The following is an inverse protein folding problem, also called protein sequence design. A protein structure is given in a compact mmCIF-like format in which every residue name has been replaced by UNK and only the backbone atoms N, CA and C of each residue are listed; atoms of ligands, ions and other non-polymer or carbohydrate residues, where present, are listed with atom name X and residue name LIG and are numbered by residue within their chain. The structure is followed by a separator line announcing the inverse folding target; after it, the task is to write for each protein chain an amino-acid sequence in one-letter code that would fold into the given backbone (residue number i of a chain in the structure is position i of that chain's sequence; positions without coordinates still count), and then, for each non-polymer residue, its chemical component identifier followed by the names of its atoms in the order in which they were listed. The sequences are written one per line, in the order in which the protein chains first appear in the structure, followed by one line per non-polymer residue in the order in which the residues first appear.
data_IF_697332964207
#
_entry.id   IF_697332964207
#
_cell.length_a   1.000
_cell.length_b   1.000
_cell.length_c   1.000
_cell.angle_alpha   90.00
_cell.angle_beta   90.00
_cell.angle_gamma   90.00
#
_symmetry.space_group_name_H-M   'P 1'
#
loop_
_entity.id
_entity.type
_entity.pdbx_description
1 polymer ?
#
# COMPACT_ATOMS: atom_id res chain seq x y z
N UNK A 1 15.97 33.52 0.95
CA UNK A 1 15.90 32.50 -0.53
C UNK A 1 14.46 31.92 -0.75
N UNK A 2 13.37 32.64 -1.73
CA UNK A 2 12.39 32.22 -2.18
C UNK A 2 12.98 30.51 -2.60
N UNK A 3 12.51 29.23 -1.96
CA UNK A 3 12.51 28.33 -3.19
C UNK A 3 11.44 27.48 -3.66
N UNK A 4 11.40 27.76 -5.19
CA UNK A 4 10.58 28.11 -6.36
C UNK A 4 10.49 26.76 -6.07
N UNK A 5 9.62 26.05 -5.86
CA UNK A 5 9.54 24.22 -6.49
C UNK A 5 8.71 24.13 -7.31
N UNK A 6 8.39 24.50 -8.45
CA UNK A 6 7.86 24.44 -9.86
C UNK A 6 7.75 23.04 -9.87
N UNK A 7 8.31 22.43 -9.81
CA UNK A 7 7.80 20.93 -10.03
C UNK A 7 6.68 20.24 -9.33
N UNK A 8 6.88 20.79 -8.27
CA UNK A 8 5.32 20.40 -7.17
C UNK A 8 4.34 21.24 -6.80
N UNK A 9 4.06 22.48 -7.92
CA UNK A 9 3.21 23.14 -7.68
C UNK A 9 1.91 23.12 -8.87
N UNK A 10 2.20 22.29 -9.99
CA UNK A 10 1.35 21.97 -10.70
C UNK A 10 0.72 20.75 -10.58
N UNK A 11 0.66 19.54 -9.81
CA UNK A 11 0.17 18.44 -9.76
C UNK A 11 -0.58 18.25 -8.19
N UNK A 12 -2.39 18.47 -8.28
CA UNK A 12 -2.70 18.23 -7.20
C UNK A 12 -2.79 16.53 -6.50
N UNK A 13 -2.48 15.59 -7.25
CA UNK A 13 -2.83 14.29 -7.20
C UNK A 13 -1.83 13.34 -7.70
N UNK A 14 -0.86 12.98 -7.66
CA UNK A 14 -0.52 11.79 -8.10
C UNK A 14 -0.42 10.65 -8.12
N UNK A 15 -0.95 9.64 -8.48
CA UNK A 15 -1.33 7.84 -8.64
C UNK A 15 -0.34 6.98 -8.63
N UNK A 16 0.06 6.53 -7.95
CA UNK A 16 0.82 4.77 -8.29
C UNK A 16 0.09 3.71 -7.98
N UNK A 17 -0.06 2.66 -8.57
CA UNK A 17 -0.28 1.33 -7.84
C UNK A 17 0.45 1.06 -7.29
N UNK A 18 -0.48 0.47 -6.09
CA UNK A 18 -0.05 0.49 -4.55
C UNK A 18 0.36 -1.34 -4.83
N UNK A 19 1.56 -2.00 -5.18
CA UNK A 19 2.46 -2.52 -5.23
C UNK A 19 1.88 -3.77 -4.32
N UNK A 20 1.88 -5.37 -4.28
CA UNK A 20 2.01 -6.06 -4.11
C UNK A 20 3.28 -6.71 -3.54
N UNK A 21 3.56 -6.93 -2.63
CA UNK A 21 4.49 -7.94 -2.10
C UNK A 21 5.97 -6.70 -1.44
N UNK A 22 6.37 -6.54 -0.34
CA UNK A 22 6.92 -6.16 0.68
C UNK A 22 8.06 -4.97 -0.23
N UNK A 23 8.94 -6.04 -0.97
CA UNK A 23 10.09 -5.59 -1.68
C UNK A 23 9.55 -4.38 -2.78
N UNK A 24 8.45 -4.30 -3.39
CA UNK A 24 7.51 -3.79 -4.37
C UNK A 24 7.33 -2.39 -3.68
N UNK A 25 6.73 -2.77 -2.30
CA UNK A 25 6.15 -1.55 -1.62
C UNK A 25 7.16 -0.38 -1.21
N UNK A 26 8.44 -1.25 -0.66
CA UNK A 26 9.57 -0.17 -0.93
C UNK A 26 10.02 0.30 -1.56
N UNK A 27 10.75 -0.66 -3.12
CA UNK A 27 10.80 0.37 -4.24
C UNK A 27 10.16 1.39 -4.65
N UNK A 28 8.68 0.94 -4.48
CA UNK A 28 7.68 2.55 -4.33
C UNK A 28 7.81 3.51 -3.63
N UNK A 29 8.09 3.16 -2.16
CA UNK A 29 8.97 4.23 -1.48
C UNK A 29 9.71 4.94 -1.86
N UNK A 30 11.42 4.52 -2.12
CA UNK A 30 12.44 4.93 -2.75
C UNK A 30 12.22 6.01 -3.78
N UNK A 31 11.40 5.39 -4.77
CA UNK A 31 10.74 6.44 -6.05
C UNK A 31 9.94 7.77 -5.70
N UNK A 32 8.81 7.71 -4.50
CA UNK A 32 8.14 8.49 -4.34
C UNK A 32 9.09 9.74 -3.42
N UNK A 33 10.16 9.07 -2.81
CA UNK A 33 11.11 9.88 -1.91
C UNK A 33 12.37 10.76 -3.01
N UNK A 34 12.59 10.24 -4.34
CA UNK A 34 13.05 10.90 -5.24
C UNK A 34 12.70 11.84 -5.96
N UNK A 35 10.74 11.55 -6.06
CA UNK A 35 10.23 12.40 -7.05
C UNK A 35 9.97 13.50 -6.36
N UNK A 36 9.17 13.59 -4.94
CA UNK A 36 8.56 14.26 -4.14
C UNK A 36 8.69 14.76 -2.79
N UNK A 37 9.89 14.04 -2.06
CA UNK A 37 10.11 15.07 -1.02
C UNK A 37 10.82 15.85 -1.00
N UNK A 38 10.82 16.97 -0.22
CA UNK A 38 11.56 18.04 -0.34
C UNK A 38 12.53 17.57 1.30
N UNK A 39 13.79 18.59 0.48
CA UNK A 39 14.94 18.43 2.28
C UNK A 39 14.17 19.33 3.37
N UNK A 40 13.38 20.29 2.98
CA UNK A 40 12.83 21.27 3.95
C UNK A 40 11.26 20.66 4.25
N UNK A 41 10.35 19.32 3.70
CA UNK A 41 9.38 18.84 3.85
C UNK A 41 9.66 18.26 5.89
N UNK A 42 8.58 18.96 6.68
CA UNK A 42 9.32 19.20 8.14
C UNK A 42 7.81 17.89 9.01
N UNK A 43 6.53 17.69 7.59
CA UNK A 43 5.31 16.81 8.19
C UNK A 43 5.60 15.92 7.09
N UNK A 44 5.54 14.52 7.42
CA UNK A 44 5.54 14.09 6.48
C UNK A 44 3.49 13.04 6.86
N UNK A 45 2.56 13.50 6.42
CA UNK A 45 1.58 12.73 6.81
C UNK A 45 1.50 11.14 5.58
N UNK A 46 1.24 10.39 6.63
CA UNK A 46 0.90 8.52 6.24
C UNK A 46 -0.52 8.64 6.52
N UNK A 47 -1.43 7.72 5.37
CA UNK A 47 -2.76 7.75 5.76
C UNK A 47 -2.76 6.41 4.66
N UNK A 48 -3.78 5.13 5.86
CA UNK A 48 -3.87 4.03 5.23
C UNK A 48 -4.84 2.87 6.57
N UNK A 49 -5.17 2.16 5.77
CA UNK A 49 -5.78 0.91 6.83
C UNK A 49 -4.78 0.10 7.72
N UNK A 50 -5.13 -1.05 8.29
CA UNK A 50 -4.15 -1.72 9.14
C UNK A 50 -3.53 -2.96 7.82
N UNK A 51 -2.61 -3.33 7.59
CA UNK A 51 -1.79 -4.07 7.21
C UNK A 51 -1.95 -3.53 5.22
N UNK A 52 -2.11 -2.51 5.03
CA UNK A 52 -2.27 -1.44 3.77
C UNK A 52 -0.72 -1.78 2.83
N UNK A 53 0.50 -1.53 4.01
CA UNK A 53 1.83 -1.46 3.25
C UNK A 53 2.80 -0.45 3.99
N UNK A 54 1.75 0.66 4.85
CA UNK A 54 2.48 1.58 5.92
C UNK A 54 4.09 1.47 6.19
N UNK A 55 4.46 0.15 6.52
CA UNK A 55 5.58 0.31 7.68
C UNK A 55 6.93 0.06 6.12
N UNK A 56 6.41 -0.83 5.50
CA UNK A 56 7.03 -1.21 4.35
C UNK A 56 7.51 0.21 3.63
N UNK A 57 6.40 1.14 2.79
CA UNK A 57 6.40 2.07 2.02
C UNK A 57 7.28 3.46 2.83
N UNK A 58 7.32 3.22 4.56
CA UNK A 58 8.19 4.66 4.96
C UNK A 58 9.40 3.70 5.52
N UNK A 59 9.69 2.45 5.53
CA UNK A 59 11.31 2.08 5.40
C UNK A 59 11.90 2.12 3.49
N UNK A 60 10.80 2.31 2.95
CA UNK A 60 11.17 2.57 1.31
C UNK A 60 11.89 3.93 1.50
N UNK A 61 11.13 4.84 1.55
CA UNK A 61 11.21 6.67 1.63
C UNK A 61 12.47 6.39 2.58
N UNK A 62 12.81 5.92 3.86
CA UNK A 62 13.17 6.70 4.83
C UNK A 62 14.64 5.36 5.12
N UNK A 63 15.24 4.82 4.52
CA UNK A 63 15.90 3.62 5.08
C UNK A 63 16.66 3.95 6.25
N UNK A 64 16.39 2.98 7.29
CA UNK A 64 17.32 2.99 8.46
C UNK A 64 16.71 3.75 9.69
N UNK A 65 15.34 4.34 9.14
CA UNK A 65 14.53 4.85 10.29
C UNK A 65 14.17 3.66 11.61
N UNK A 66 14.31 4.56 12.67
CA UNK A 66 13.76 3.60 13.75
C UNK A 66 12.17 3.95 13.80
N UNK A 67 11.66 2.77 14.13
CA UNK A 67 9.80 2.80 14.08
C UNK A 67 9.53 2.32 15.34
N UNK A 68 8.56 2.81 16.00
CA UNK A 68 8.31 2.14 17.11
C UNK A 68 6.63 1.06 16.56
N UNK A 69 6.86 -0.12 16.32
CA UNK A 69 5.99 -1.00 15.51
C UNK A 69 5.14 -1.52 16.81
N UNK A 70 5.77 -1.68 17.95
CA UNK A 70 5.13 -1.97 19.08
C UNK A 70 3.93 -1.34 19.51
N UNK A 71 2.78 -2.18 19.95
CA UNK A 71 1.84 -1.72 20.88
C UNK A 71 2.24 -1.27 22.14
N UNK A 72 3.20 -1.56 22.67
CA UNK A 72 3.71 -1.80 24.03
C UNK A 72 3.85 -0.39 24.63
N UNK A 73 3.36 -0.29 26.07
CA UNK A 73 2.85 1.11 26.71
C UNK A 73 4.60 1.51 27.14
N UNK A 74 5.77 0.92 27.05
CA UNK A 74 6.77 1.59 27.72
C UNK A 74 7.75 1.55 26.59
N UNK A 75 7.30 1.30 25.40
CA UNK A 75 8.01 1.63 23.92
C UNK A 75 7.60 2.98 23.40
N UNK A 76 6.11 2.98 23.91
CA UNK A 76 5.85 4.42 23.16
C UNK A 76 5.82 5.40 24.21
N UNK A 77 6.09 5.26 25.73
CA UNK A 77 6.18 6.40 25.96
C UNK A 77 7.75 6.77 26.15
N UNK A 78 8.50 6.20 26.01
CA UNK A 78 10.60 6.12 25.65
C UNK A 78 10.44 6.12 24.13
N UNK A 79 9.73 6.22 23.23
CA UNK A 79 9.77 6.81 21.83
C UNK A 79 10.52 7.98 22.00
N UNK A 80 11.72 8.11 20.36
CA UNK A 80 12.17 9.26 20.09
C UNK A 80 11.22 10.68 19.86
N UNK A 81 10.06 10.66 19.62
CA UNK A 81 9.24 11.63 19.17
C UNK A 81 9.34 12.56 20.59
N UNK A 82 8.75 11.69 21.59
CA UNK A 82 7.90 12.37 23.06
C UNK A 82 9.37 12.69 24.03
N UNK A 83 10.43 12.05 23.67
CA UNK A 83 11.72 12.51 24.62
C UNK A 83 12.73 13.34 23.67
N UNK A 84 11.96 14.39 22.82
CA UNK A 84 13.14 14.63 21.82
C UNK A 84 14.51 15.51 22.30
N UNK A 85 14.18 16.42 23.73
CA UNK A 85 14.70 16.73 24.19
C UNK A 85 16.20 16.00 24.74
N UNK A 86 15.67 14.70 25.26
CA UNK A 86 16.68 14.06 25.70
C UNK A 86 17.59 12.99 24.70
N UNK A 87 17.22 13.25 23.76
CA UNK A 87 18.12 12.90 22.44
C UNK A 87 18.99 14.15 21.89
N UNK A 88 20.92 13.86 22.94
CA UNK A 88 21.23 14.67 22.39
C UNK A 88 22.37 15.24 20.87
N UNK A 89 22.49 15.85 21.00
CA UNK A 89 23.71 16.36 19.43
C UNK A 89 23.87 15.51 18.48
N UNK A 90 23.78 14.10 18.56
CA UNK A 90 24.18 13.49 17.53
C UNK A 90 22.23 12.80 17.06
N UNK A 91 21.00 13.38 17.66
CA UNK A 91 19.80 13.30 16.92
C UNK A 91 19.75 12.89 15.79
N UNK A 92 18.58 11.58 15.60
CA UNK A 92 17.40 11.32 14.05
C UNK A 92 17.08 12.65 14.06
N UNK A 93 17.60 12.89 12.82
CA UNK A 93 17.34 14.18 11.30
C UNK A 93 15.49 13.81 11.06
N UNK A 94 14.83 12.87 11.82
CA UNK A 94 13.51 12.46 11.47
C UNK A 94 13.15 11.71 12.44
N UNK A 95 11.79 11.92 12.83
CA UNK A 95 11.16 11.07 13.83
C UNK A 95 9.48 10.36 13.38
N UNK A 96 9.68 9.25 14.11
CA UNK A 96 8.51 8.62 13.62
C UNK A 96 6.98 8.48 14.84
N UNK A 97 5.78 8.53 14.01
CA UNK A 97 4.86 7.81 15.07
C UNK A 97 3.91 7.40 14.35
N UNK A 98 3.58 6.42 14.96
CA UNK A 98 2.25 5.99 14.44
C UNK A 98 0.66 6.15 15.80
N UNK A 99 0.14 7.07 14.90
CA UNK A 99 -1.01 7.79 16.33
C UNK A 99 -1.91 7.10 16.66
N UNK A 100 -2.24 5.91 15.78
CA UNK A 100 -3.18 4.74 16.31
C UNK A 100 -3.09 4.18 17.33
N UNK A 101 -1.56 3.78 17.69
CA UNK A 101 -0.92 3.32 18.43
C UNK A 101 -0.69 3.53 20.01
N UNK A 102 0.05 5.24 19.44
CA UNK A 102 0.10 6.20 20.31
C UNK A 102 -0.33 6.59 21.20
N UNK A 103 -1.80 6.80 20.56
CA UNK A 103 -3.16 7.23 21.51
C UNK A 103 -3.62 6.90 22.79
N UNK A 104 -3.41 5.19 22.79
CA UNK A 104 -3.67 4.68 23.41
C UNK A 104 -3.00 4.83 25.07
N UNK A 105 -1.81 5.49 25.03
CA UNK A 105 -1.11 6.05 26.12
C UNK A 105 -0.95 7.23 26.31
N UNK A 106 -0.84 7.61 24.96
CA UNK A 106 -0.73 9.65 24.93
C UNK A 106 -1.45 10.09 24.56
N UNK A 107 -2.13 11.40 25.19
CA UNK A 107 -3.41 12.15 24.50
C UNK A 107 -2.70 12.62 23.16
N UNK A 108 -3.56 12.91 22.37
CA UNK A 108 -3.71 13.67 20.83
C UNK A 108 -2.86 15.05 21.18
N UNK A 109 -3.25 15.75 21.96
CA UNK A 109 -2.87 16.85 22.25
C UNK A 109 -1.41 17.13 22.99
N UNK A 110 -1.30 15.69 23.13
CA UNK A 110 0.67 15.60 23.77
C UNK A 110 1.55 15.14 22.97
N UNK A 111 0.76 14.11 21.88
CA UNK A 111 1.31 14.13 20.25
C UNK A 111 1.35 15.10 19.46
N UNK A 112 0.28 16.33 19.59
CA UNK A 112 0.44 17.45 18.63
C UNK A 112 1.42 18.47 19.28
N UNK A 113 1.68 18.55 20.32
CA UNK A 113 2.75 19.02 20.69
C UNK A 113 3.98 18.19 20.74
N UNK A 114 4.38 17.36 20.67
CA UNK A 114 6.07 17.26 20.98
C UNK A 114 5.98 16.76 18.96
N UNK A 115 4.93 16.83 18.13
CA UNK A 115 5.42 16.98 16.63
C UNK A 115 5.51 18.72 16.82
N UNK A 116 5.08 19.42 17.16
CA UNK A 116 5.51 21.29 16.98
C UNK A 116 6.63 21.20 17.72
N UNK A 117 7.12 20.45 18.92
CA UNK A 117 8.56 21.09 19.38
C UNK A 117 9.20 20.74 18.14
N UNK A 118 9.32 18.90 18.00
CA UNK A 118 10.39 18.37 17.40
C UNK A 118 10.87 19.47 15.57
N UNK A 119 9.47 19.39 14.76
CA UNK A 119 9.01 20.52 13.58
C UNK A 119 9.89 21.83 13.85
N UNK A 120 9.66 22.96 15.23
CA UNK A 120 10.70 23.39 15.67
C UNK A 120 12.27 23.80 15.94
N UNK A 121 12.31 22.37 16.37
CA UNK A 121 13.79 22.34 16.11
C UNK A 121 14.33 22.34 15.02
N UNK A 122 13.41 22.30 13.62
CA UNK A 122 13.98 22.44 12.22
C UNK A 122 14.27 20.13 12.27
N UNK A 123 13.13 19.63 12.67
CA UNK A 123 13.44 18.15 12.39
C UNK A 123 12.31 17.89 11.52
N UNK A 124 12.09 16.60 11.29
CA UNK A 124 10.85 16.22 10.78
C UNK A 124 10.24 15.12 11.66
N UNK A 125 9.42 14.64 11.29
CA UNK A 125 8.33 13.84 11.74
C UNK A 125 7.73 13.27 10.77
N UNK A 126 7.42 11.79 10.72
CA UNK A 126 6.54 10.91 9.94
C UNK A 126 5.62 10.62 11.14
N UNK A 127 4.25 11.04 10.01
CA UNK A 127 2.98 10.76 11.10
C UNK A 127 1.92 9.48 10.79
N UNK A 128 1.91 8.21 10.90
CA UNK A 128 1.08 7.27 10.85
C UNK A 128 -0.32 7.62 11.34
N UNK A 129 -1.16 6.99 10.34
CA UNK A 129 -3.07 7.79 10.87
C UNK A 129 -3.00 9.76 10.67
N UNK A 130 -2.18 10.09 9.75
CA UNK A 130 -2.16 11.56 10.42
C UNK A 130 -4.05 12.29 10.49
N UNK A 131 -4.73 11.20 9.46
CA UNK A 131 -6.32 12.14 9.69
C UNK A 131 -6.76 11.87 10.94
N UNK A 132 -6.29 11.17 12.15
CA UNK A 132 -6.22 11.43 13.44
C UNK A 132 -5.70 12.50 14.53
N UNK A 133 -4.47 13.07 13.77
CA UNK A 133 -3.91 13.60 14.40
C UNK A 133 -4.13 14.99 14.25
N UNK A 134 -4.77 15.30 12.41
CA UNK A 134 -4.83 16.69 11.93
C UNK A 134 -5.49 17.78 12.56
N UNK A 135 -6.94 17.08 13.30
CA UNK A 135 -7.85 17.94 13.74
C UNK A 135 -6.98 18.74 14.92
N UNK A 136 -6.43 18.26 15.83
CA UNK A 136 -5.19 18.90 16.99
C UNK A 136 -4.13 19.49 16.67
N UNK A 137 -3.59 18.67 15.30
CA UNK A 137 -2.26 19.35 15.20
C UNK A 137 -2.59 20.86 14.31
N UNK A 138 -4.06 21.24 13.50
CA UNK A 138 -4.23 22.31 13.58
C UNK A 138 -3.01 22.60 11.96
N UNK A 139 -2.33 22.01 11.33
CA UNK A 139 -1.23 22.04 10.43
C UNK A 139 -1.27 20.82 9.53
N UNK A 140 -1.76 20.93 8.18
CA UNK A 140 -1.83 20.08 7.32
C UNK A 140 -0.24 19.05 7.16
N UNK A 141 0.28 18.45 6.51
CA UNK A 141 0.97 18.05 6.11
C UNK A 141 1.85 18.79 5.25
N UNK A 142 3.08 18.50 4.88
CA UNK A 142 4.52 19.32 4.00
C UNK A 142 3.96 18.19 2.35
N UNK A 143 4.29 17.00 3.37
CA UNK A 143 3.70 16.01 2.15
C UNK A 143 2.89 14.89 2.33
N UNK A 144 1.89 14.81 1.67
CA UNK A 144 0.48 13.78 2.44
C UNK A 144 0.25 12.99 1.48
N UNK A 145 0.55 11.09 1.58
CA UNK A 145 0.54 10.12 0.95
C UNK A 145 -0.46 9.04 1.74
N UNK A 146 -1.15 8.38 0.84
CA UNK A 146 -2.55 7.52 1.39
C UNK A 146 -2.31 6.69 0.49
N UNK A 147 -2.32 5.03 1.31
CA UNK A 147 -2.00 3.88 0.43
C UNK A 147 -3.16 2.82 0.81
N UNK A 148 -3.84 2.57 -0.64
CA UNK A 148 -5.10 1.85 -0.60
C UNK A 148 -4.86 1.00 -1.47
N UNK A 149 -6.19 1.14 -2.83
CA UNK A 149 -5.26 0.24 -3.76
C UNK A 149 -4.49 0.65 -4.61
N UNK A 150 -4.64 2.28 -4.56
CA UNK A 150 -3.41 3.27 -5.44
C UNK A 150 -2.63 3.59 -4.10
N UNK A 151 -1.34 4.13 -4.47
CA UNK A 151 -0.96 5.24 -3.38
C UNK A 151 -1.03 6.43 -3.91
N UNK A 152 -1.12 7.51 -3.44
CA UNK A 152 -1.73 8.80 -3.82
C UNK A 152 -0.72 9.32 -2.60
N UNK A 153 -0.23 10.46 -4.21
CA UNK A 153 0.67 11.42 -3.37
C UNK A 153 0.37 13.07 -3.65
N UNK A 154 1.05 13.13 -2.43
CA UNK A 154 0.01 15.09 -2.90
C UNK A 154 0.24 15.96 -1.73
N UNK A 155 0.39 17.04 -2.08
CA UNK A 155 1.04 18.40 -1.09
C UNK A 155 -0.14 19.05 -0.87
N UNK A 156 -0.58 19.27 0.47
CA UNK A 156 -1.95 20.13 0.56
C UNK A 156 -1.49 21.50 0.68
N UNK A 157 -2.39 22.25 -0.29
CA UNK A 157 -2.46 23.85 -0.24
C UNK A 157 -3.10 24.10 1.02
N UNK A 158 -3.26 25.51 1.47
CA UNK A 158 -4.71 26.05 2.46
C UNK A 158 -5.95 25.43 2.24
N UNK A 159 -5.90 24.77 0.94
CA UNK A 159 -7.61 24.63 0.31
C UNK A 159 -7.60 23.38 -0.22
N UNK A 160 -6.69 22.46 0.79
CA UNK A 160 -6.45 21.34 0.69
C UNK A 160 -5.57 20.32 -0.30
N UNK A 161 -5.90 18.50 -0.67
CA UNK A 161 -6.70 18.08 0.24
C UNK A 161 -6.86 18.25 1.55
N UNK A 162 -7.61 17.97 2.41
CA UNK A 162 -8.00 17.54 3.85
C UNK A 162 -7.29 16.12 4.33
N UNK A 163 -6.74 15.61 4.84
CA UNK A 163 -6.34 14.29 5.52
C UNK A 163 -7.82 13.38 5.42
N UNK A 164 -8.58 13.66 5.52
CA UNK A 164 -9.93 12.44 5.86
C UNK A 164 -10.29 13.00 4.20
N UNK A 165 -10.32 13.63 3.22
CA UNK A 165 -10.50 13.02 2.16
C UNK A 165 -9.31 11.84 0.70
N UNK A 166 -8.21 11.80 1.43
CA UNK A 166 -7.66 10.85 1.38
C UNK A 166 -7.87 9.59 2.28
N UNK A 167 -8.06 9.54 3.30
CA UNK A 167 -9.03 8.50 3.98
C UNK A 167 -10.02 7.65 3.65
N UNK A 168 -10.98 8.11 3.16
CA UNK A 168 -11.61 7.65 2.55
C UNK A 168 -11.34 7.16 1.32
N UNK A 169 -10.94 7.68 -0.11
CA UNK A 169 -10.42 6.97 -1.32
C UNK A 169 -9.81 5.80 -0.79
N UNK A 170 -8.94 5.84 0.15
CA UNK A 170 -7.46 4.67 0.57
C UNK A 170 -8.22 4.14 1.60
N UNK A 171 -9.36 3.99 2.20
CA UNK A 171 -10.21 3.18 2.64
C UNK A 171 -11.01 2.66 2.09
N UNK A 172 -11.70 3.15 1.58
CA UNK A 172 -13.04 2.28 0.33
C UNK A 172 -12.27 1.49 -0.58
N UNK A 173 -11.16 1.93 -1.28
CA UNK A 173 -10.49 0.84 -2.14
C UNK A 173 -9.63 0.03 -1.73
N UNK A 174 -9.30 -0.34 -0.41
CA UNK A 174 -7.83 -1.04 0.07
C UNK A 174 -9.12 -2.79 -0.13
N UNK A 175 -10.10 -2.83 -0.09
CA UNK A 175 -10.85 -3.78 0.07
C UNK A 175 -10.28 -4.65 -1.58
N UNK A 176 -10.29 -4.15 -2.85
CA UNK A 176 -10.06 -4.70 -4.44
C UNK A 176 -8.54 -5.19 -3.85
N UNK A 177 -7.59 -4.52 -3.90
CA UNK A 177 -6.44 -4.68 -3.34
C UNK A 177 -6.05 -6.21 -2.52
N UNK A 178 -7.15 -6.33 -1.54
CA UNK A 178 -6.83 -7.47 -0.65
C UNK A 178 -7.26 -8.46 -1.93
N UNK A 179 -8.98 -8.00 -2.15
CA UNK A 179 -9.45 -9.21 -3.02
C UNK A 179 -7.85 -9.59 -4.30
N UNK A 180 -7.99 -8.83 -5.18
CA UNK A 180 -6.62 -9.25 -5.82
C UNK A 180 -5.76 -9.47 -6.10
N UNK A 181 -4.98 -9.81 -5.15
CA UNK A 181 -3.99 -10.30 -4.18
C UNK A 181 -4.26 -11.83 -3.84
N UNK A 182 -5.28 -12.38 -3.05
CA UNK A 182 -6.04 -13.41 -2.76
C UNK A 182 -6.12 -14.40 -3.95
N UNK A 183 -6.88 -13.66 -4.95
CA UNK A 183 -7.13 -13.74 -5.95
C UNK A 183 -6.05 -14.51 -7.07
N UNK A 184 -5.04 -13.67 -7.22
CA UNK A 184 -3.88 -14.15 -7.59
C UNK A 184 -2.74 -15.46 -6.88
N UNK A 185 -3.19 -15.76 -5.14
CA UNK A 185 -2.73 -16.42 -4.73
C UNK A 185 -3.47 -17.64 -5.19
N UNK A 186 -4.92 -17.86 -5.67
CA UNK A 186 -5.20 -19.27 -5.35
C UNK A 186 -5.43 -19.27 -7.16
N UNK A 187 -4.85 -18.15 -8.11
CA UNK A 187 -4.32 -18.88 -9.23
C UNK A 187 -3.17 -19.44 -9.13
N UNK A 188 -1.92 -18.79 -8.05
CA UNK A 188 -1.16 -19.29 -8.10
C UNK A 188 -1.03 -21.09 -7.35
N UNK A 189 -1.72 -21.08 -6.99
CA UNK A 189 -2.13 -22.53 -6.44
C UNK A 189 -2.86 -23.08 -7.08
N UNK A 190 -3.84 -22.90 -7.76
CA UNK A 190 -4.43 -23.76 -9.14
C UNK A 190 -3.43 -24.19 -10.01
N UNK A 191 -2.52 -23.37 -10.46
CA UNK A 191 -1.81 -23.55 -11.29
C UNK A 191 -0.11 -24.12 -11.11
N UNK A 192 -0.02 -24.61 -9.78
CA UNK A 192 1.14 -24.95 -9.07
C UNK A 192 1.85 -26.02 -9.59
N UNK A 193 1.30 -27.23 -10.06
CA UNK A 193 1.42 -28.47 -10.68
C UNK A 193 1.82 -28.65 -11.58
N UNK A 194 1.39 -27.28 -12.95
CA UNK A 194 1.42 -27.31 -14.25
C UNK A 194 3.37 -26.25 -14.26
N UNK A 195 3.72 -26.85 -15.61
CA UNK A 195 5.01 -26.82 -15.77
C UNK A 195 4.93 -25.56 -16.42
N UNK A 196 5.69 -24.32 -16.12
CA UNK A 196 5.46 -22.85 -16.20
C UNK A 196 6.26 -22.10 -16.40
N UNK A 197 6.71 -21.21 -17.62
CA UNK A 197 7.76 -20.23 -17.61
C UNK A 197 8.01 -19.20 -16.70
N UNK A 198 8.98 -18.46 -16.46
CA UNK A 198 9.47 -17.53 -15.48
C UNK A 198 8.19 -16.27 -15.83
N UNK A 199 7.56 -16.20 -14.20
CA UNK A 199 6.60 -14.95 -14.23
C UNK A 199 7.39 -14.17 -13.64
N UNK A 200 6.59 -12.60 -13.93
CA UNK A 200 6.06 -11.53 -13.13
C UNK A 200 5.53 -10.88 -12.54
N UNK A 201 5.26 -10.75 -11.80
CA UNK A 201 3.95 -9.57 -11.04
C UNK A 201 3.64 -8.48 -11.33
N UNK A 202 2.39 -8.09 -12.23
CA UNK A 202 2.36 -6.79 -12.65
C UNK A 202 0.80 -6.72 -12.05
N UNK A 203 0.42 -4.93 -11.62
CA UNK A 203 -0.57 -4.42 -11.13
C UNK A 203 -1.76 -3.72 -12.26
N UNK A 204 -2.63 -4.27 -11.80
CA UNK A 204 -3.90 -3.27 -12.49
C UNK A 204 -5.27 -3.06 -11.87
N UNK A 205 -5.82 -1.90 -11.73
CA UNK A 205 -6.60 -1.56 -11.15
C UNK A 205 -8.07 -3.17 -11.12
N UNK A 206 -8.34 -3.06 -9.71
CA UNK A 206 -9.49 -4.05 -9.56
C UNK A 206 -8.94 -5.38 -9.96
N UNK A 207 -7.89 -5.70 -9.81
CA UNK A 207 -7.28 -7.22 -10.63
C UNK A 207 -5.66 -7.27 -10.52
N UNK A 208 -5.29 -8.57 -10.92
CA UNK A 208 -3.83 -8.74 -10.87
C UNK A 208 -3.20 -9.34 -12.39
N UNK A 209 -2.05 -8.72 -12.57
CA UNK A 209 -1.49 -9.31 -13.83
C UNK A 209 -0.24 -10.17 -13.54
N UNK A 210 0.05 -11.36 -13.97
CA UNK A 210 1.33 -12.12 -14.50
C UNK A 210 1.71 -11.76 -16.03
N UNK A 211 2.66 -11.79 -15.99
CA UNK A 211 3.60 -11.79 -17.40
C UNK A 211 4.50 -12.65 -16.90
N UNK A 212 4.84 -13.75 -18.27
CA UNK A 212 5.05 -14.81 -18.59
C UNK A 212 6.15 -14.38 -19.43
N UNK A 213 7.61 -15.39 -19.66
CA UNK A 213 8.43 -15.01 -20.64
C UNK A 213 8.53 -15.07 -22.16
N UNK A 214 7.04 -16.72 -21.75
CA UNK A 214 7.13 -17.61 -22.89
C UNK A 214 5.08 -17.25 -22.46
N UNK A 215 4.23 -17.73 -23.68
CA UNK A 215 2.90 -18.32 -23.64
C UNK A 215 2.87 -19.67 -23.02
N UNK A 216 2.16 -19.50 -21.65
CA UNK A 216 1.93 -20.53 -20.78
C UNK A 216 0.98 -21.69 -21.27
N UNK A 217 0.87 -22.64 -21.11
CA UNK A 217 0.00 -23.86 -21.74
C UNK A 217 -1.02 -23.58 -20.66
N UNK A 218 -1.79 -22.72 -20.14
CA UNK A 218 -2.67 -22.95 -19.33
C UNK A 218 -4.38 -22.83 -19.98
N UNK A 219 -5.52 -23.51 -19.83
CA UNK A 219 -6.54 -23.69 -20.07
C UNK A 219 -7.44 -22.42 -19.03
N UNK A 220 -7.33 -21.46 -19.22
CA UNK A 220 -7.98 -20.14 -18.08
C UNK A 220 -9.50 -20.04 -18.08
N UNK A 221 -10.12 -21.53 -18.96
CA UNK A 221 -11.32 -21.68 -18.22
C UNK A 221 -11.41 -23.00 -17.41
N UNK A 222 -10.64 -23.33 -17.42
CA UNK A 222 -10.76 -24.52 -16.01
C UNK A 222 -10.57 -24.16 -15.36
N UNK A 223 -9.02 -23.45 -14.90
CA UNK A 223 -8.45 -22.41 -13.84
C UNK A 223 -9.45 -21.55 -13.24
N UNK A 224 -10.24 -20.68 -14.41
CA UNK A 224 -11.00 -19.90 -13.39
C UNK A 224 -12.22 -20.31 -12.67
N UNK A 225 -12.55 -22.00 -13.35
CA UNK A 225 -13.46 -22.74 -12.87
C UNK A 225 -13.25 -23.48 -11.36
N UNK A 226 -11.85 -23.45 -11.87
CA UNK A 226 -11.08 -24.35 -9.95
C UNK A 226 -10.90 -22.95 -9.23
N UNK A 227 -10.77 -21.78 -9.28
CA UNK A 227 -10.29 -20.81 -8.31
C UNK A 227 -12.20 -19.85 -7.75
N UNK A 228 -13.15 -20.55 -9.12
CA UNK A 228 -14.48 -20.40 -8.37
C UNK A 228 -14.76 -21.56 -7.46
N UNK A 229 -14.32 -22.57 -7.92
CA UNK A 229 -15.10 -23.40 -6.36
C UNK A 229 -14.13 -23.24 -5.41
N UNK A 230 -13.18 -22.56 -5.33
CA UNK A 230 -12.09 -22.36 -3.80
C UNK A 230 -12.82 -21.22 -3.55
N UNK A 231 -13.67 -20.10 -4.57
CA UNK A 231 -14.21 -19.48 -3.84
C UNK A 231 -15.51 -19.55 -2.75
N UNK A 232 -16.07 -20.30 -3.71
CA UNK A 232 -17.15 -20.97 -2.91
C UNK A 232 -17.10 -22.13 -2.05
N UNK A 233 -15.93 -22.73 -1.67
CA UNK A 233 -16.03 -22.68 -0.25
C UNK A 233 -15.44 -22.40 0.63
N UNK A 234 -15.77 -20.80 0.55
CA UNK A 234 -15.24 -19.93 1.62
C UNK A 234 -14.19 -20.22 2.63
N UNK A 235 -13.01 -20.87 2.00
CA UNK A 235 -11.67 -21.33 2.47
C UNK A 235 -10.97 -20.01 3.65
N UNK A 236 -10.77 -20.29 4.55
CA UNK A 236 -10.31 -19.20 5.44
C UNK A 236 -8.53 -18.97 4.97
N UNK A 237 -8.13 -17.51 4.94
CA UNK A 237 -7.30 -17.37 4.33
C UNK A 237 -6.09 -16.34 5.73
N UNK A 238 -5.26 -17.44 6.54
CA UNK A 238 -4.49 -16.40 7.15
C UNK A 238 -3.05 -16.20 6.88
N UNK A 239 -2.34 -15.36 7.64
CA UNK A 239 -0.60 -15.26 7.51
C UNK A 239 -0.37 -16.13 8.45
N UNK A 240 0.72 -17.22 7.76
CA UNK A 240 1.28 -18.16 8.27
C UNK A 240 2.64 -18.03 9.49
N UNK A 241 3.52 -17.07 8.59
CA UNK A 241 4.33 -15.98 8.79
C UNK A 241 4.71 -14.76 8.09
N UNK A 242 6.21 -14.35 8.54
CA UNK A 242 5.97 -13.15 7.83
C UNK A 242 6.37 -13.46 5.92
N UNK A 243 6.41 -14.99 5.40
CA UNK A 243 7.10 -15.02 4.15
C UNK A 243 6.00 -15.93 3.01
N UNK A 244 5.14 -16.78 4.69
CA UNK A 244 3.46 -18.03 4.01
C UNK A 244 2.44 -17.33 4.74
N UNK A 245 1.65 -17.80 3.37
CA UNK A 245 0.07 -17.78 4.19
C UNK A 245 -0.30 -18.86 3.97
N UNK A 246 -1.31 -19.24 4.75
CA UNK A 246 -2.14 -20.32 4.85
C UNK A 246 -4.03 -20.52 4.46
N UNK A 247 -3.90 -20.71 3.32
CA UNK A 247 -5.50 -20.83 2.69
C UNK A 247 -6.40 -22.44 2.98
N UNK A 248 -7.10 -22.69 3.84
CA UNK A 248 -7.64 -23.73 4.33
C UNK A 248 -6.37 -24.83 5.05
N UNK A 249 -6.25 -25.86 4.88
CA UNK A 249 -5.01 -26.32 5.34
C UNK A 249 -3.44 -26.40 4.50
N UNK A 250 -3.73 -25.60 3.30
CA UNK A 250 -2.47 -25.45 2.68
C UNK A 250 -1.44 -24.12 2.80
N UNK A 251 -0.27 -24.20 3.10
CA UNK A 251 0.83 -23.60 3.24
C UNK A 251 1.17 -23.08 1.71
N UNK A 252 1.33 -22.00 1.61
CA UNK A 252 2.24 -21.19 0.57
C UNK A 252 2.82 -19.84 0.73
N UNK A 253 3.94 -19.90 -0.34
CA UNK A 253 4.88 -18.70 -0.06
C UNK A 253 4.25 -17.63 -0.61
N UNK A 254 4.06 -16.53 -0.17
CA UNK A 254 3.05 -15.03 -0.12
C UNK A 254 4.60 -13.91 0.52
N UNK A 255 4.19 -12.98 -0.66
CA UNK A 255 5.88 -11.47 -0.43
C UNK A 255 4.88 -10.60 0.43
N UNK A 256 3.62 -11.16 0.87
CA UNK A 256 2.79 -9.79 1.70
C UNK A 256 1.44 -10.54 2.89
N UNK A 257 1.86 -11.36 3.15
CA UNK A 257 0.58 -12.28 3.96
C UNK A 257 -0.26 -11.61 4.60
N UNK A 258 0.18 -9.95 4.88
CA UNK A 258 -1.10 -9.69 6.16
C UNK A 258 -2.04 -9.11 4.92
N UNK A 259 -1.32 -8.87 3.47
CA UNK A 259 -2.47 -8.37 2.88
C UNK A 259 -3.18 -8.98 2.07
N UNK A 260 -4.64 -9.58 2.60
CA UNK A 260 -5.44 -10.87 2.21
C UNK A 260 -6.76 -10.12 2.84
N UNK A 261 -7.75 -10.87 2.19
CA UNK A 261 -9.18 -11.39 3.01
C UNK A 261 -9.30 -12.21 3.61
N UNK A 262 -9.80 -12.09 4.33
CA UNK A 262 -9.88 -12.90 5.59
C UNK A 262 -10.53 -14.57 5.08
N UNK A 263 -11.29 -14.85 4.01
CA UNK A 263 -11.64 -16.08 3.59
C UNK A 263 -11.84 -15.63 2.02
N UNK A 264 -11.84 -17.08 1.00
CA UNK A 264 -11.55 -17.20 -0.22
C UNK A 264 -13.62 -16.68 -0.59
N UNK A 265 -14.43 -16.78 0.29
CA UNK A 265 -15.52 -15.95 0.00
C UNK A 265 -15.95 -14.91 -0.37
N UNK A 266 -14.61 -14.11 0.32
CA UNK A 266 -15.09 -12.60 0.41
C UNK A 266 -14.10 -11.94 -0.95
N UNK A 267 -14.41 -12.86 -2.28
CA UNK A 267 -13.09 -12.69 -2.97
C UNK A 267 -14.39 -12.51 -4.01
N UNK A 268 -15.50 -10.97 -3.87
CA UNK A 268 -16.21 -10.89 -5.26
C UNK A 268 -15.99 -10.15 -6.45
N UNK A 269 -16.94 -11.30 -7.26
CA UNK A 269 -17.08 -10.89 -8.95
C UNK A 269 -16.01 -11.14 -9.66
N UNK A 270 -15.04 -12.20 -9.58
CA UNK A 270 -13.88 -12.76 -9.89
C UNK A 270 -14.20 -12.98 -11.60
N UNK A 271 -13.47 -12.83 -12.28
CA UNK A 271 -13.39 -13.40 -13.50
C UNK A 271 -11.52 -13.12 -14.48
N UNK A 272 -11.13 -14.49 -15.06
CA UNK A 272 -10.07 -14.45 -15.95
C UNK A 272 -10.35 -13.62 -17.37
N UNK A 273 -9.32 -12.66 -17.76
CA UNK A 273 -9.65 -12.29 -19.04
C UNK A 273 -9.05 -13.65 -19.62
N UNK A 274 -10.07 -14.24 -20.64
CA UNK A 274 -9.25 -15.83 -21.34
C UNK A 274 -8.51 -15.38 -22.73
N UNK A 275 -8.25 -14.38 -22.84
CA UNK A 275 -7.17 -14.10 -23.82
C UNK A 275 -5.70 -13.60 -22.93
N UNK A 276 -4.23 -14.03 -23.66
CA UNK A 276 -3.14 -13.77 -23.85
C UNK A 276 -2.90 -12.87 -24.08
N UNK A 277 -2.48 -11.96 -23.67
CA UNK A 277 -2.00 -10.45 -24.65
C UNK A 277 -0.59 -10.56 -24.41
N UNK A 278 -0.18 -10.04 -25.87
CA UNK A 278 1.67 -10.46 -25.85
C UNK A 278 1.52 -8.77 -25.79
N UNK A 279 2.71 -8.18 -25.17
CA UNK A 279 3.14 -7.21 -24.79
C UNK A 279 4.83 -6.93 -25.84
N UNK A 280 4.77 -6.51 -26.83
CA UNK A 280 5.78 -6.34 -27.99
C UNK A 280 7.05 -5.80 -27.44
N UNK A 281 6.98 -4.62 -26.36
CA UNK A 281 7.59 -4.35 -25.96
C UNK A 281 9.03 -4.87 -25.35
N UNK A 282 8.87 -5.69 -24.57
CA UNK A 282 9.20 -6.89 -23.12
C UNK A 282 9.44 -8.32 -23.61
N UNK A 283 8.29 -8.54 -24.99
CA UNK A 283 8.29 -9.75 -25.13
C UNK A 283 7.49 -10.79 -24.14
N UNK A 284 7.12 -10.29 -23.25
CA UNK A 284 5.93 -11.23 -22.14
C UNK A 284 4.56 -11.17 -22.72
N UNK A 285 3.80 -12.69 -22.12
CA UNK A 285 2.32 -13.05 -22.42
C UNK A 285 1.94 -12.86 -21.06
N UNK A 286 0.79 -11.73 -21.14
CA UNK A 286 0.14 -11.38 -20.04
C UNK A 286 -0.96 -12.07 -19.27
N UNK A 287 -1.16 -12.61 -17.94
CA UNK A 287 -2.36 -13.30 -17.77
C UNK A 287 -2.92 -12.25 -16.88
N UNK A 288 -4.73 -11.71 -16.56
CA UNK A 288 -5.14 -11.23 -16.06
C UNK A 288 -6.51 -11.58 -15.52
N UNK A 289 -6.71 -11.18 -14.25
CA UNK A 289 -7.82 -11.50 -13.90
C UNK A 289 -8.38 -10.23 -12.42
N UNK A 290 -9.90 -10.15 -12.91
CA UNK A 290 -10.49 -8.88 -12.00
C UNK A 290 -11.08 -8.90 -10.76
N UNK A 291 -11.49 -8.34 -9.86
CA UNK A 291 -12.15 -8.55 -8.70
C UNK A 291 -13.08 -7.49 -8.57
N UNK A 292 -14.36 -7.43 -8.15
CA UNK A 292 -15.50 -6.19 -7.49
C UNK A 292 -15.85 -6.21 -8.74
N UNK A 293 -15.62 -6.84 -10.06
CA UNK A 293 -16.80 -6.25 -11.46
C UNK A 293 -16.47 -7.29 -12.04
N UNK A 294 -17.48 -7.80 -12.68
CA UNK A 294 -17.43 -9.33 -13.89
C UNK A 294 -16.98 -8.23 -15.23
N UNK A 295 -15.70 -9.10 -15.27
CA UNK A 295 -15.22 -8.73 -17.10
C UNK A 295 -16.65 -9.09 -18.05
N UNK A 296 -17.27 -8.13 -18.53
CA UNK A 296 -18.14 -8.70 -19.85
C UNK A 296 -17.50 -8.33 -21.01
N UNK A 297 -17.07 -9.34 -21.85
CA UNK A 297 -17.05 -9.70 -22.98
C UNK A 297 -16.83 -8.63 -24.31
N UNK A 298 -17.89 -7.52 -24.09
CA UNK A 298 -18.55 -7.03 -24.43
C UNK A 298 -17.65 -5.69 -25.06
N UNK A 299 -16.71 -5.19 -24.05
CA UNK A 299 -15.86 -3.87 -24.04
C UNK A 299 -14.31 -4.42 -24.20
N UNK A 300 -13.93 -3.41 -25.33
CA UNK A 300 -12.50 -3.39 -25.34
C UNK A 300 -11.69 -3.52 -24.72
N UNK A 301 -11.15 -4.91 -24.09
CA UNK A 301 -9.91 -5.23 -23.09
C UNK A 301 -8.75 -3.87 -22.85
N UNK A 302 -9.29 -2.89 -23.68
CA UNK A 302 -8.24 -1.54 -23.68
C UNK A 302 -8.49 -0.47 -22.55
N UNK A 303 -9.80 -1.03 -21.41
CA UNK A 303 -9.71 -0.22 -20.55
C UNK A 303 -9.87 -0.88 -18.98
N UNK A 304 -9.13 -1.58 -18.70
CA UNK A 304 -8.87 -2.19 -17.32
C UNK A 304 -8.43 -0.95 -16.16
N UNK A 305 -7.62 -0.02 -16.70
CA UNK A 305 -7.25 1.23 -15.63
C UNK A 305 -7.78 2.44 -15.94
N UNK A 306 -9.17 2.45 -16.03
CA UNK A 306 -9.84 3.59 -16.49
C UNK A 306 -9.72 4.25 -15.01
N UNK A 307 -9.85 5.77 -15.07
CA UNK A 307 -9.94 6.88 -14.07
C UNK A 307 -11.26 7.43 -13.94
N UNK A 308 -11.79 6.75 -12.55
CA UNK A 308 -13.36 7.31 -12.26
C UNK A 308 -12.77 8.38 -11.48
N UNK A 309 -13.16 9.57 -11.83
CA UNK A 309 -13.31 10.81 -11.23
C UNK A 309 -14.82 11.44 -10.73
#
# INVERSE_FOLDING_TARGET
MIYNNVRHECNLYNFFFAPRGNRRVMELGRKITQMYLNPFDKIIGIIGAKDSGKSMLIKGMFPGIQMVESDDEFDILNMPLLNAEDVGFYTPRTFHVDVRSARKYVSLEEIAKAVHNVIGMNKRVIVEHFEILYPVLKRNADLLIGIGEEVIVTRPSLFGPLPDNIANVVFDSLIYRKMAHSAEELFGYCVKDIDRPKCIRSDIKHGFMLNYTEKPSFDLAEIEEKILDLIHQDLPIKPYDEEHIQIGDYVMDCTAPLLHVESTGQIEDFSLVKEYYYEPKFHLYAVAGTVGHKHEETEKNEELNNIEI
#
